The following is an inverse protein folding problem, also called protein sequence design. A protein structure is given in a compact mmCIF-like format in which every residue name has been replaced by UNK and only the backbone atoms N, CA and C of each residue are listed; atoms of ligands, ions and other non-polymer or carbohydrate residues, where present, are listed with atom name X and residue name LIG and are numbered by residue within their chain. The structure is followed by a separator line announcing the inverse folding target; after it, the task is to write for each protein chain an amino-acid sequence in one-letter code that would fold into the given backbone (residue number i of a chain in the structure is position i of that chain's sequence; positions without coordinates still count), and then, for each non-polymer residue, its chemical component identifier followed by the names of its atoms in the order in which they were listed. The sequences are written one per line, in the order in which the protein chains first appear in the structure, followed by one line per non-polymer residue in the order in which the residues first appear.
data_IF_385329292073
#
_entry.id   IF_385329292073
#
_cell.length_a   1.000
_cell.length_b   1.000
_cell.length_c   1.000
_cell.angle_alpha   90.00
_cell.angle_beta   90.00
_cell.angle_gamma   90.00
#
_symmetry.space_group_name_H-M   'P 1'
#
loop_
_entity.id
_entity.type
_entity.pdbx_description
1 polymer ?
#
# COMPACT_ATOMS: atom_id res chain seq x y z
N UNK A 1 -6.07 14.20 20.73
CA UNK A 1 -4.68 13.00 20.31
C UNK A 1 -3.90 13.10 18.80
N UNK A 2 -3.11 14.47 18.96
CA UNK A 2 -2.64 15.29 18.44
C UNK A 2 -1.11 14.31 17.58
N UNK A 3 -1.41 13.72 16.81
CA UNK A 3 -0.48 13.55 16.13
C UNK A 3 0.33 14.42 15.00
N UNK A 4 1.68 14.87 16.23
CA UNK A 4 2.43 15.60 15.15
C UNK A 4 2.89 14.79 14.08
N UNK A 5 3.18 15.06 13.02
CA UNK A 5 3.01 15.03 11.71
C UNK A 5 4.79 15.71 11.54
N UNK A 6 5.28 15.87 12.49
CA UNK A 6 6.81 16.67 12.01
C UNK A 6 8.24 15.06 12.75
N UNK A 7 8.67 15.42 11.86
CA UNK A 7 10.08 14.49 12.25
C UNK A 7 10.27 12.62 12.82
N UNK A 8 9.44 12.08 10.90
CA UNK A 8 9.73 10.69 10.67
C UNK A 8 11.06 10.94 9.59
N UNK A 9 11.76 11.59 9.46
CA UNK A 9 12.83 11.49 8.79
C UNK A 9 13.68 10.41 9.40
N UNK A 10 13.87 9.77 10.12
CA UNK A 10 14.81 8.99 10.50
C UNK A 10 14.37 7.47 11.45
N UNK A 11 14.37 6.34 10.94
CA UNK A 11 14.99 4.88 11.09
C UNK A 11 13.56 4.01 12.27
N UNK A 12 12.91 3.64 10.91
CA UNK A 12 12.30 1.99 11.75
C UNK A 12 11.96 1.31 10.43
N UNK A 13 12.48 1.33 9.30
CA UNK A 13 11.97 0.30 8.37
C UNK A 13 13.40 -0.08 7.84
N UNK A 14 13.91 -1.31 7.72
CA UNK A 14 15.26 -1.72 7.47
C UNK A 14 15.15 -1.17 5.56
N UNK A 15 16.06 0.29 5.14
CA UNK A 15 16.34 0.62 4.24
C UNK A 15 17.81 0.16 4.02
N UNK A 16 17.87 -0.59 2.96
CA UNK A 16 19.11 -0.98 2.37
C UNK A 16 20.23 -0.42 2.30
N UNK A 17 19.70 1.70 2.49
CA UNK A 17 20.98 2.50 2.64
C UNK A 17 21.74 2.24 4.06
N UNK A 18 20.98 1.90 5.10
CA UNK A 18 22.07 1.39 6.37
C UNK A 18 22.91 0.65 5.86
N UNK A 19 22.35 -0.72 5.23
CA UNK A 19 23.89 -1.11 5.07
C UNK A 19 24.81 -1.40 4.60
N UNK A 20 24.94 -0.71 3.11
CA UNK A 20 25.31 0.17 2.17
C UNK A 20 26.55 0.77 2.88
N UNK A 21 26.09 1.37 4.19
CA UNK A 21 26.84 2.46 5.25
C UNK A 21 27.84 1.08 5.88
N UNK A 22 27.66 0.42 5.89
CA UNK A 22 28.89 -0.58 6.89
C UNK A 22 29.48 -1.17 5.57
N UNK A 23 29.38 -0.99 4.30
CA UNK A 23 30.94 -1.36 3.38
C UNK A 23 30.16 -2.94 2.76
N UNK A 24 28.70 -3.23 3.07
CA UNK A 24 27.85 -4.55 2.46
C UNK A 24 27.57 -3.65 1.01
N UNK A 25 28.44 -4.27 -0.13
CA UNK A 25 27.74 -4.28 -1.69
C UNK A 25 26.69 -4.47 -1.96
N UNK A 26 25.70 -3.57 -1.34
CA UNK A 26 23.55 -3.90 -1.24
C UNK A 26 23.36 -2.95 -2.44
N UNK A 27 22.61 -3.50 -3.32
CA UNK A 27 22.51 -3.00 -4.45
C UNK A 27 21.26 -2.32 -3.83
N UNK A 28 21.09 -1.21 -4.48
CA UNK A 28 20.53 -0.22 -3.70
C UNK A 28 19.42 0.07 -4.84
N UNK A 29 19.16 -0.25 -5.91
CA UNK A 29 17.99 -0.57 -6.65
C UNK A 29 16.75 -1.45 -5.82
N UNK A 30 15.42 -0.53 -6.13
CA UNK A 30 14.21 -1.05 -5.59
C UNK A 30 14.01 -2.59 -5.91
N UNK A 31 13.63 -3.47 -4.69
CA UNK A 31 13.56 -4.86 -5.15
C UNK A 31 12.68 -5.49 -5.95
N UNK A 32 11.29 -4.02 -5.91
CA UNK A 32 10.29 -4.64 -6.74
C UNK A 32 10.14 -4.26 -8.11
N UNK A 33 10.73 -3.11 -8.63
CA UNK A 33 10.35 -2.38 -9.93
C UNK A 33 11.98 -2.58 -10.84
N UNK A 34 12.86 -2.95 -9.71
CA UNK A 34 14.56 -2.46 -10.14
C UNK A 34 14.66 -1.72 -11.18
N UNK A 35 14.21 -0.71 -10.47
CA UNK A 35 14.61 0.84 -11.25
C UNK A 35 14.60 2.03 -9.92
N UNK A 36 15.51 2.68 -9.82
CA UNK A 36 15.61 3.77 -9.05
C UNK A 36 16.40 3.00 -7.84
N UNK A 37 16.29 4.10 -6.98
CA UNK A 37 17.13 3.86 -5.59
C UNK A 37 16.04 3.73 -4.49
N UNK A 38 16.31 2.88 -3.86
CA UNK A 38 15.21 2.41 -3.26
C UNK A 38 15.13 3.25 -1.88
N UNK A 39 14.35 4.12 -1.45
CA UNK A 39 13.85 4.89 -0.18
C UNK A 39 12.36 4.47 0.11
N UNK A 40 12.01 5.33 1.21
CA UNK A 40 10.98 4.77 1.66
C UNK A 40 9.47 5.10 0.53
N UNK A 41 9.96 6.41 -0.15
CA UNK A 41 8.74 7.09 -0.76
C UNK A 41 9.28 6.30 -1.78
N UNK A 42 9.92 6.23 -2.67
CA UNK A 42 9.96 4.84 -3.97
C UNK A 42 9.45 3.71 -3.37
N UNK A 43 9.73 2.61 -2.29
CA UNK A 43 9.28 1.94 -1.87
C UNK A 43 7.52 1.47 -2.32
N UNK A 44 7.05 2.89 -1.59
CA UNK A 44 5.64 2.76 -1.13
C UNK A 44 4.99 3.15 -2.38
N UNK A 45 5.47 4.47 -3.13
CA UNK A 45 4.59 5.67 -3.52
C UNK A 45 5.05 6.12 -5.10
N UNK A 46 6.12 5.87 -5.23
CA UNK A 46 7.09 6.24 -6.79
C UNK A 46 7.27 5.21 -7.06
N UNK A 47 7.43 3.43 -6.93
CA UNK A 47 7.78 2.55 -7.51
C UNK A 47 6.27 2.36 -8.67
N UNK A 48 6.78 1.69 -9.87
CA UNK A 48 6.08 1.18 -10.55
C UNK A 48 4.98 0.89 -10.47
N UNK A 49 5.30 -0.67 -9.75
CA UNK A 49 4.15 -1.34 -9.68
C UNK A 49 3.91 -1.47 -8.51
N UNK A 50 4.18 -0.74 -7.32
CA UNK A 50 3.63 0.12 -6.16
C UNK A 50 2.21 0.91 -6.65
N UNK A 51 2.78 1.46 -7.50
CA UNK A 51 1.77 2.74 -8.41
C UNK A 51 0.38 2.00 -8.99
N UNK A 52 0.85 0.83 -9.70
CA UNK A 52 -0.10 0.31 -10.08
C UNK A 52 -1.31 -0.54 -8.92
N UNK A 53 -0.69 -1.13 -8.13
CA UNK A 53 -1.55 -1.62 -7.08
C UNK A 53 -2.60 -0.48 -6.58
N UNK A 54 -1.78 0.68 -6.37
CA UNK A 54 -2.86 1.61 -5.71
C UNK A 54 -3.48 2.19 -6.49
N UNK A 55 -3.24 2.49 -7.69
CA UNK A 55 -4.58 2.92 -8.64
C UNK A 55 -5.44 1.66 -8.99
N UNK A 56 -5.47 0.59 -8.93
CA UNK A 56 -6.20 -0.74 -8.86
C UNK A 56 -6.98 -0.39 -7.77
N UNK A 57 -6.47 -0.17 -6.57
CA UNK A 57 -7.32 -0.16 -4.96
C UNK A 57 -7.92 1.15 -5.26
N UNK A 58 -7.47 2.10 -5.45
CA UNK A 58 -8.76 3.30 -6.02
C UNK A 58 -9.56 2.51 -6.44
N UNK A 59 -9.64 2.55 -7.54
CA UNK A 59 -10.85 2.30 -8.78
C UNK A 59 -11.74 0.70 -8.00
N UNK A 60 -10.88 -0.18 -7.04
CA UNK A 60 -12.30 -1.13 -6.46
C UNK A 60 -12.68 -0.36 -5.11
N UNK A 61 -12.21 0.79 -5.19
CA UNK A 61 -13.19 1.57 -3.86
C UNK A 61 -14.36 2.61 -4.54
N UNK A 62 -14.12 2.40 -6.16
CA UNK A 62 -15.19 3.97 -6.24
C UNK A 62 -14.54 4.61 -6.31
N UNK A 63 -13.00 5.03 -6.50
CA UNK A 63 -12.19 6.72 -6.68
C UNK A 63 -11.90 7.09 -7.82
N UNK A 64 -12.46 7.02 -8.70
CA UNK A 64 -12.36 7.48 -10.16
C UNK A 64 -11.46 8.63 -9.78
N UNK A 65 -10.22 8.60 -9.87
CA UNK A 65 -9.23 9.84 -10.36
C UNK A 65 -7.41 8.82 -10.72
N UNK A 66 -6.80 9.58 -11.45
CA UNK A 66 -5.64 8.95 -11.11
C UNK A 66 -4.28 8.99 -9.98
N UNK A 67 -3.39 8.20 -10.00
CA UNK A 67 -2.43 8.33 -8.47
C UNK A 67 -2.33 9.86 -9.03
N UNK A 68 -1.57 10.27 -7.40
CA UNK A 68 -1.12 12.24 -7.45
C UNK A 68 0.20 12.08 -7.18
N UNK A 69 1.12 12.79 -7.35
CA UNK A 69 2.36 12.70 -6.89
C UNK A 69 2.67 12.67 -4.97
N UNK A 70 3.38 11.82 -4.77
CA UNK A 70 4.09 11.97 -3.19
C UNK A 70 3.05 12.31 -1.94
N UNK A 71 2.87 13.94 -2.37
CA UNK A 71 3.02 14.64 -1.17
C UNK A 71 1.15 15.23 -1.18
N UNK A 72 0.50 14.98 -2.60
CA UNK A 72 -0.69 14.98 -3.13
C UNK A 72 -1.61 13.97 -2.47
N UNK A 73 -0.96 12.97 -2.98
CA UNK A 73 -1.26 11.70 -2.03
C UNK A 73 -1.73 11.39 -0.57
N UNK A 74 -0.45 11.86 -0.02
CA UNK A 74 -0.27 12.07 1.22
C UNK A 74 -1.72 13.14 1.86
N UNK A 75 -1.37 14.32 1.64
CA UNK A 75 -2.63 14.76 2.06
C UNK A 75 -4.01 14.53 1.56
N UNK A 76 -3.86 13.70 0.52
CA UNK A 76 -5.50 13.28 0.19
C UNK A 76 -5.63 12.29 1.45
N UNK A 77 -4.61 11.15 1.37
CA UNK A 77 -4.91 9.87 2.56
C UNK A 77 -5.21 10.78 4.01
N UNK A 78 -4.40 11.71 4.15
CA UNK A 78 -5.11 12.00 5.43
C UNK A 78 -6.00 12.53 6.07
N UNK A 79 -6.94 13.41 4.61
CA UNK A 79 -8.26 13.96 4.50
C UNK A 79 -9.30 12.57 4.37
N UNK A 80 -8.97 10.84 3.21
CA UNK A 80 -9.71 10.48 3.86
C UNK A 80 -10.06 9.22 4.74
N UNK A 81 -8.64 9.25 5.43
CA UNK A 81 -9.14 8.58 6.88
C UNK A 81 -9.20 9.04 7.88
N UNK A 82 -9.54 10.33 7.99
CA UNK A 82 -10.43 10.98 9.02
C UNK A 82 -11.75 10.76 9.69
N UNK A 83 -11.63 10.64 10.72
CA UNK A 83 -13.22 10.18 11.07
C UNK A 83 -13.38 9.04 11.32
N UNK A 84 -14.73 8.89 11.70
CA UNK A 84 -15.10 7.32 12.06
C UNK A 84 -16.68 6.63 10.50
N UNK A 85 -16.56 7.43 9.82
CA UNK A 85 -17.27 6.85 8.45
C UNK A 85 -16.52 5.51 8.00
N UNK A 86 -17.69 4.75 7.40
CA UNK A 86 -17.29 3.28 6.59
C UNK A 86 -16.16 3.82 6.02
N UNK A 87 -16.18 4.58 4.69
CA UNK A 87 -15.07 4.95 3.90
C UNK A 87 -14.01 5.12 4.51
N UNK A 88 -13.96 5.72 5.96
CA UNK A 88 -12.55 6.33 6.24
C UNK A 88 -11.91 5.15 7.02
N UNK A 89 -12.60 4.49 7.75
CA UNK A 89 -12.36 3.04 7.99
C UNK A 89 -11.45 2.09 7.06
N UNK A 90 -12.79 1.97 5.74
CA UNK A 90 -12.00 1.28 4.37
C UNK A 90 -10.43 1.60 3.72
N UNK A 91 -10.39 3.36 4.14
CA UNK A 91 -9.26 3.72 3.59
C UNK A 91 -7.78 3.23 4.43
N UNK A 92 -8.12 3.60 5.46
CA UNK A 92 -6.99 3.30 6.89
C UNK A 92 -6.68 1.57 6.69
N UNK A 93 -8.08 0.63 6.53
CA UNK A 93 -7.46 -0.40 6.53
C UNK A 93 -6.93 -1.09 5.10
N UNK A 94 -7.05 -0.30 3.90
CA UNK A 94 -6.34 -0.62 2.62
C UNK A 94 -5.23 -0.19 2.99
N UNK A 95 -4.58 0.91 3.59
CA UNK A 95 -3.40 1.74 3.55
C UNK A 95 -2.41 0.52 4.46
N UNK A 96 -3.37 0.04 5.43
CA UNK A 96 -2.42 -0.77 6.33
C UNK A 96 -1.61 -1.96 5.48
N UNK A 97 -2.78 -2.67 4.66
CA UNK A 97 -2.72 -3.86 3.67
C UNK A 97 -1.80 -4.08 2.66
N UNK A 98 -2.03 -2.39 2.40
CA UNK A 98 -1.17 -1.89 1.10
C UNK A 98 0.73 -2.07 1.73
N UNK A 99 0.62 -1.57 2.57
CA UNK A 99 2.06 -1.61 3.55
C UNK A 99 2.97 -2.18 3.72
N UNK A 100 1.47 -3.59 4.09
CA UNK A 100 2.08 -4.36 4.55
C UNK A 100 2.49 -5.60 3.56
N UNK A 101 1.32 -5.97 2.35
CA UNK A 101 1.80 -6.70 1.54
C UNK A 101 2.89 -6.14 0.74
N UNK A 102 3.53 -4.95 0.37
CA UNK A 102 4.35 -4.08 -0.23
C UNK A 102 6.08 -4.80 0.57
N UNK A 103 6.11 -4.50 2.15
CA UNK A 103 7.04 -5.28 2.69
C UNK A 103 7.10 -6.30 2.55
N UNK A 104 6.30 -6.96 2.72
CA UNK A 104 6.70 -8.53 2.72
C UNK A 104 6.55 -9.39 0.87
N UNK A 105 6.22 -8.13 -0.13
CA UNK A 105 7.04 -8.50 -1.14
C UNK A 105 8.40 -8.13 -1.22
N UNK A 106 8.87 -7.21 -0.68
CA UNK A 106 10.03 -6.54 -0.95
C UNK A 106 11.15 -7.56 -0.27
N UNK A 107 11.01 -7.99 0.68
CA UNK A 107 10.71 -9.25 1.46
C UNK A 107 11.31 -10.29 1.05
N UNK A 108 10.57 -11.27 0.07
CA UNK A 108 10.25 -12.11 -0.22
C UNK A 108 11.22 -12.18 -1.70
N UNK A 109 11.01 -10.76 -2.90
CA UNK A 109 12.33 -10.54 -3.45
C UNK A 109 13.79 -10.54 -3.11
N UNK A 110 13.69 -10.25 -1.96
CA UNK A 110 15.02 -10.00 -1.42
C UNK A 110 15.82 -11.13 -1.04
N UNK A 111 14.94 -12.24 -0.12
CA UNK A 111 14.99 -13.47 0.66
C UNK A 111 14.89 -15.03 0.09
N UNK A 112 13.75 -14.58 -1.14
CA UNK A 112 13.69 -15.97 -2.18
C UNK A 112 13.87 -15.86 -3.60
N UNK A 113 13.71 -14.31 -4.16
CA UNK A 113 13.99 -14.14 -5.53
C UNK A 113 12.93 -14.36 -5.99
N UNK A 114 11.57 -14.22 -5.36
CA UNK A 114 10.04 -14.18 -6.04
C UNK A 114 9.85 -13.11 -6.00
N UNK A 115 8.83 -12.92 -7.01
CA UNK A 115 8.10 -10.98 -6.94
C UNK A 115 6.24 -12.13 -7.17
N UNK A 116 5.63 -11.80 -7.00
CA UNK A 116 3.97 -11.35 -7.43
C UNK A 116 3.68 -10.62 -8.50
N UNK A 117 2.72 -10.89 -9.13
CA UNK A 117 2.42 -9.74 -10.42
C UNK A 117 1.36 -9.00 -9.17
N UNK A 118 1.05 -7.85 -9.67
CA UNK A 118 0.39 -6.41 -9.12
C UNK A 118 -1.21 -6.83 -8.71
N UNK A 119 -1.17 -7.26 -9.92
CA UNK A 119 -2.41 -8.14 -9.84
C UNK A 119 -2.83 -9.36 -8.40
N UNK A 120 -2.30 -9.86 -8.35
CA UNK A 120 -2.42 -11.43 -7.08
C UNK A 120 -2.14 -10.48 -6.13
N UNK A 121 -1.22 -9.72 -5.95
CA UNK A 121 -1.24 -8.47 -4.56
C UNK A 121 -2.67 -7.88 -4.59
N UNK A 122 -3.17 -7.21 -5.23
CA UNK A 122 -4.20 -6.25 -5.29
C UNK A 122 -5.63 -7.13 -4.55
N UNK A 123 -5.66 -8.70 -5.43
CA UNK A 123 -6.38 -9.97 -4.82
C UNK A 123 -6.44 -10.28 -3.53
N UNK A 124 -4.88 -10.08 -2.62
CA UNK A 124 -4.87 -10.75 -1.56
C UNK A 124 -5.41 -9.24 -0.34
N UNK A 125 -4.74 -8.28 -0.97
CA UNK A 125 -5.80 -6.84 -0.24
C UNK A 125 -7.10 -6.93 -0.06
N UNK A 126 -7.60 -7.46 -0.96
CA UNK A 126 -9.04 -7.06 -1.38
C UNK A 126 -9.58 -7.58 -0.04
N UNK A 127 -9.10 -9.12 -0.57
CA UNK A 127 -9.79 -10.24 0.10
C UNK A 127 -9.09 -10.20 1.65
N UNK A 128 -7.96 -9.67 2.19
CA UNK A 128 -7.81 -9.41 3.52
C UNK A 128 -8.74 -8.43 4.28
N UNK A 129 -9.45 -7.26 3.30
CA UNK A 129 -10.09 -6.28 3.29
C UNK A 129 -11.66 -7.16 3.75
N UNK A 130 -12.10 -7.87 2.65
CA UNK A 130 -13.52 -8.13 3.27
C UNK A 130 -13.08 -9.06 4.18
N UNK A 131 -12.34 -9.79 4.50
CA UNK A 131 -12.28 -11.10 5.59
C UNK A 131 -12.21 -9.90 7.02
N UNK A 132 -11.67 -9.14 6.83
CA UNK A 132 -11.15 -7.80 8.46
C UNK A 132 -12.87 -7.48 8.14
N UNK A 133 -13.99 -6.82 7.54
CA UNK A 133 -14.53 -5.89 7.67
C UNK A 133 -15.68 -6.99 7.96
N UNK A 134 -16.19 -8.26 7.68
CA UNK A 134 -16.83 -9.18 8.28
C UNK A 134 -17.13 -8.99 9.56
N UNK A 135 -15.62 -9.02 10.87
CA UNK A 135 -15.74 -8.33 11.76
C UNK A 135 -16.08 -7.37 12.00
N UNK A 136 -16.02 -5.84 11.11
CA UNK A 136 -16.53 -4.54 11.58
C UNK A 136 -17.63 -4.05 10.77
N UNK A 137 -19.31 -4.10 11.93
CA UNK A 137 -20.64 -4.76 11.09
C UNK A 137 -20.77 -3.27 10.45
N UNK A 138 -20.06 -1.83 10.60
CA UNK A 138 -20.26 -0.83 9.61
C UNK A 138 -19.65 -0.83 8.17
N UNK A 139 -18.60 -1.59 8.41
CA UNK A 139 -17.39 -1.34 7.30
C UNK A 139 -18.36 -2.75 6.64
N UNK A 140 -18.47 -3.43 7.32
CA UNK A 140 -19.27 -4.95 6.30
C UNK A 140 -20.68 -4.23 5.04
N UNK A 141 -21.62 -3.46 6.07
CA UNK A 141 -22.72 -2.77 5.17
C UNK A 141 -22.16 -1.63 3.93
N UNK A 142 -20.83 -1.05 4.34
CA UNK A 142 -20.28 -0.45 3.13
C UNK A 142 -19.65 -0.86 2.55
N UNK A 143 -19.17 -2.25 2.50
CA UNK A 143 -18.62 -3.68 1.48
C UNK A 143 -19.59 -3.92 0.50
N UNK A 144 -20.53 -4.47 1.10
CA UNK A 144 -21.74 -5.18 0.81
C UNK A 144 -22.82 -3.88 0.04
N UNK A 145 -23.06 -2.97 0.66
CA UNK A 145 -24.22 -1.86 -0.40
C UNK A 145 -23.24 -1.65 -1.73
N UNK A 146 -22.32 -1.35 -2.02
CA UNK A 146 -21.17 -1.12 -3.33
C UNK A 146 -21.28 -2.69 -4.28
N UNK A 147 -21.76 -3.77 -3.95
CA UNK A 147 -21.76 -5.04 -4.87
C UNK A 147 -20.27 -5.45 -5.09
N UNK A 148 -19.30 -4.94 -4.46
CA UNK A 148 -18.03 -5.23 -4.88
C UNK A 148 -17.57 -6.94 -4.78
N UNK A 149 -18.79 -8.03 -4.57
CA UNK A 149 -18.51 -9.22 -5.35
C UNK A 149 -17.52 -9.59 -6.30
N UNK A 150 -16.80 -10.68 -6.44
CA UNK A 150 -15.61 -10.76 -7.31
C UNK A 150 -15.64 -10.68 -8.63
N UNK A 151 -16.94 -10.03 -9.01
CA UNK A 151 -16.93 -9.89 -10.69
C UNK A 151 -15.82 -9.45 -11.34
N UNK A 152 -14.93 -8.40 -11.16
CA UNK A 152 -14.33 -7.97 -11.91
C UNK A 152 -12.47 -9.07 -12.03
N UNK A 153 -12.61 -10.47 -11.76
CA UNK A 153 -11.60 -11.21 -11.32
C UNK A 153 -11.29 -11.85 -13.09
N UNK A 154 -11.84 -11.45 -13.82
CA UNK A 154 -11.65 -12.22 -15.42
C UNK A 154 -11.23 -11.84 -16.58
N UNK A 155 -10.84 -10.40 -16.53
CA UNK A 155 -10.23 -9.55 -17.73
C UNK A 155 -8.63 -9.33 -17.02
#
# INVERSE_FOLDING_TARGET
MDIHIENCNSGNIGNKGRLARWGVNIETTCALCQQGTETIQHSFFECEMTGTIWQQLLHWQGIQRKKLKWQEELAWIQRAAKGRSGGATLCRMTLAAVVYYIWQERNNTIFKQKIRTSASIVRMIIQEIHIRATMFPRLERTITKENWHLDTMEQ
#
